data_IF_625620204464
#
_entry.id   IF_625620204464
#
_cell.length_a   1.000
_cell.length_b   1.000
_cell.length_c   1.000
_cell.angle_alpha   90.00
_cell.angle_beta   90.00
_cell.angle_gamma   90.00
#
_symmetry.space_group_name_H-M   'P 1'
#
loop_
_entity.id
_entity.type
_entity.pdbx_description
1 polymer ?
#
# COMPACT_ATOMS: atom_id res chain seq x y z
N UNK A 1 21.32 -60.54 -62.15
CA UNK A 1 22.84 -60.35 -61.72
C UNK A 1 23.24 -59.79 -60.64
N UNK A 2 23.18 -60.36 -59.19
CA UNK A 2 23.20 -59.25 -58.44
C UNK A 2 24.60 -60.00 -57.80
N UNK A 3 25.71 -58.74 -57.40
CA UNK A 3 26.54 -59.01 -57.17
C UNK A 3 26.63 -59.19 -55.17
N UNK A 4 27.08 -59.95 -54.89
CA UNK A 4 27.63 -60.23 -53.37
C UNK A 4 28.62 -59.95 -52.89
N UNK A 5 28.47 -58.98 -51.73
CA UNK A 5 29.81 -58.47 -51.11
C UNK A 5 30.13 -58.32 -49.54
N UNK A 6 30.86 -59.14 -49.35
CA UNK A 6 30.48 -59.81 -48.24
C UNK A 6 31.71 -58.84 -47.33
N UNK A 7 31.34 -57.65 -46.21
CA UNK A 7 32.10 -56.84 -45.93
C UNK A 7 32.18 -57.64 -44.35
N UNK A 8 33.80 -57.62 -44.13
CA UNK A 8 34.09 -58.38 -43.25
C UNK A 8 34.41 -57.07 -41.92
N UNK A 9 33.91 -56.45 -40.94
CA UNK A 9 33.79 -56.01 -39.80
C UNK A 9 34.46 -56.65 -38.75
N UNK A 10 35.94 -55.99 -38.59
CA UNK A 10 37.18 -56.08 -37.73
C UNK A 10 36.19 -55.42 -36.44
N UNK A 11 36.19 -56.32 -35.73
CA UNK A 11 35.74 -55.79 -34.09
C UNK A 11 36.97 -55.25 -33.76
N UNK A 12 36.52 -53.96 -32.67
CA UNK A 12 37.45 -53.41 -32.06
C UNK A 12 37.47 -53.59 -31.09
N UNK A 13 38.72 -53.60 -29.86
CA UNK A 13 38.69 -53.98 -28.81
C UNK A 13 37.92 -53.61 -27.82
N UNK A 14 37.63 -54.36 -26.69
CA UNK A 14 36.69 -54.28 -25.38
C UNK A 14 37.12 -52.94 -24.03
N UNK A 15 38.52 -52.75 -24.44
CA UNK A 15 38.75 -51.43 -23.94
C UNK A 15 38.34 -50.09 -23.35
N UNK A 16 37.10 -49.78 -24.89
CA UNK A 16 37.19 -48.39 -25.41
C UNK A 16 35.21 -48.55 -24.42
N UNK A 17 34.93 -49.41 -23.54
CA UNK A 17 33.53 -49.52 -23.86
C UNK A 17 33.86 -49.54 -22.16
N UNK A 18 34.65 -49.74 -21.23
CA UNK A 18 34.94 -49.46 -19.99
C UNK A 18 35.46 -48.29 -19.77
N UNK A 19 36.02 -47.86 -20.63
CA UNK A 19 36.38 -46.69 -20.64
C UNK A 19 35.21 -45.36 -20.08
N UNK A 20 34.61 -45.57 -21.36
CA UNK A 20 33.16 -44.61 -21.48
C UNK A 20 32.23 -44.59 -20.48
N UNK A 21 31.85 -45.58 -19.64
CA UNK A 21 31.20 -46.35 -18.22
C UNK A 21 31.47 -45.61 -17.18
N UNK A 22 32.97 -45.57 -17.16
CA UNK A 22 33.65 -44.50 -15.92
C UNK A 22 33.39 -43.02 -15.99
N UNK A 23 33.71 -42.69 -17.32
CA UNK A 23 33.59 -41.19 -17.38
C UNK A 23 32.08 -40.89 -17.38
N UNK A 24 30.94 -42.03 -18.01
CA UNK A 24 29.61 -41.70 -17.20
C UNK A 24 29.11 -41.42 -15.91
N UNK A 25 29.99 -42.42 -15.21
CA UNK A 25 29.77 -42.20 -13.23
C UNK A 25 30.84 -41.40 -12.74
N UNK A 26 31.68 -40.63 -13.10
CA UNK A 26 32.28 -39.58 -12.75
C UNK A 26 31.34 -38.68 -13.00
N UNK A 27 30.77 -38.48 -14.48
CA UNK A 27 30.02 -37.23 -14.83
C UNK A 27 29.01 -36.95 -13.85
N UNK A 28 28.22 -38.08 -13.43
CA UNK A 28 26.99 -38.17 -12.41
C UNK A 28 27.30 -38.06 -11.16
N UNK A 29 28.77 -38.51 -10.74
CA UNK A 29 28.66 -38.08 -9.63
C UNK A 29 29.37 -36.65 -9.51
N UNK A 30 29.63 -36.02 -10.29
CA UNK A 30 30.12 -34.75 -9.79
C UNK A 30 28.64 -33.90 -10.29
N UNK A 31 28.00 -34.02 -11.07
CA UNK A 31 26.67 -33.42 -10.93
C UNK A 31 25.76 -33.42 -9.67
N UNK A 32 25.65 -34.97 -8.93
CA UNK A 32 25.35 -34.83 -8.08
C UNK A 32 26.11 -33.94 -6.66
N UNK A 33 27.45 -34.19 -6.71
CA UNK A 33 28.42 -33.35 -5.56
C UNK A 33 27.81 -31.51 -6.16
N UNK A 34 27.80 -31.33 -7.06
CA UNK A 34 27.29 -29.66 -7.74
C UNK A 34 25.78 -29.25 -7.19
N UNK A 35 25.17 -30.69 -7.35
CA UNK A 35 23.52 -30.43 -6.68
C UNK A 35 23.53 -30.21 -4.79
N UNK A 36 24.87 -30.45 -4.61
CA UNK A 36 24.67 -30.50 -2.87
C UNK A 36 25.37 -29.30 -2.67
N UNK A 37 26.20 -28.54 -3.16
CA UNK A 37 27.05 -27.89 -3.22
C UNK A 37 26.41 -26.21 -3.38
N UNK A 38 25.57 -26.46 -4.45
CA UNK A 38 24.66 -25.38 -4.54
C UNK A 38 23.64 -25.42 -3.19
N UNK A 39 24.00 -24.40 -2.48
CA UNK A 39 23.16 -24.14 -1.46
C UNK A 39 21.63 -23.76 -1.90
N UNK A 40 20.77 -24.89 -1.79
CA UNK A 40 19.50 -25.38 -1.90
C UNK A 40 18.89 -23.56 -2.13
N UNK A 41 18.52 -23.45 -3.40
CA UNK A 41 17.57 -22.07 -3.22
C UNK A 41 16.38 -22.72 -3.04
N UNK A 42 16.38 -22.29 -1.50
CA UNK A 42 15.36 -22.66 -1.03
C UNK A 42 14.31 -21.87 -1.13
N UNK A 43 12.61 -22.42 -1.61
CA UNK A 43 11.45 -22.28 -2.05
C UNK A 43 11.35 -20.75 -0.66
N UNK A 44 11.88 -19.96 -0.27
CA UNK A 44 11.70 -19.05 1.22
C UNK A 44 11.26 -17.36 0.06
N UNK A 45 10.79 -17.74 -1.23
CA UNK A 45 10.25 -16.83 -2.14
C UNK A 45 8.67 -16.66 -2.13
N UNK A 46 8.30 -17.81 -2.35
CA UNK A 46 7.25 -18.66 -2.70
C UNK A 46 6.37 -18.20 -0.90
N UNK A 47 7.05 -18.55 0.00
CA UNK A 47 5.90 -18.94 1.45
C UNK A 47 5.57 -17.44 1.82
N UNK A 48 6.42 -16.16 1.76
CA UNK A 48 6.19 -14.67 2.52
C UNK A 48 5.00 -14.17 1.34
N UNK A 49 5.05 -14.55 -0.32
CA UNK A 49 3.56 -13.69 -1.14
C UNK A 49 2.85 -14.29 -0.53
N UNK A 50 2.72 -15.74 -0.13
CA UNK A 50 0.89 -15.87 -0.04
C UNK A 50 0.41 -15.62 1.25
N UNK A 51 1.68 -15.41 2.56
CA UNK A 51 1.42 -15.14 3.70
C UNK A 51 1.09 -14.01 3.79
N UNK A 52 2.00 -12.91 3.13
CA UNK A 52 1.22 -11.42 3.08
C UNK A 52 -0.48 -11.32 2.54
N UNK A 53 -0.56 -11.85 1.46
CA UNK A 53 -1.97 -11.72 0.42
C UNK A 53 -2.58 -12.26 1.74
N UNK A 54 -2.21 -13.22 2.22
CA UNK A 54 -3.86 -14.14 3.47
C UNK A 54 -3.73 -12.98 4.82
N UNK A 55 -2.63 -12.20 5.08
CA UNK A 55 -2.84 -11.38 5.96
C UNK A 55 -3.50 -9.71 5.40
N UNK A 56 -3.02 -9.68 4.68
CA UNK A 56 -3.96 -8.26 4.19
C UNK A 56 -5.19 -8.36 3.80
N UNK A 57 -5.60 -9.80 3.13
CA UNK A 57 -7.57 -10.14 2.70
C UNK A 57 -7.90 -9.77 4.39
N UNK A 58 -7.22 -10.81 5.42
CA UNK A 58 -7.96 -10.17 6.89
C UNK A 58 -8.79 -9.00 7.29
N UNK A 59 -7.77 -7.79 6.89
CA UNK A 59 -7.77 -6.55 6.96
C UNK A 59 -9.16 -5.92 5.96
N UNK A 60 -9.93 -6.31 5.00
CA UNK A 60 -10.68 -6.18 4.38
C UNK A 60 -11.80 -5.61 5.63
N UNK A 61 -12.34 -6.04 6.51
CA UNK A 61 -12.92 -5.05 7.63
C UNK A 61 -11.75 -5.03 9.01
N UNK A 62 -11.70 -3.59 9.12
CA UNK A 62 -11.00 -3.27 10.18
C UNK A 62 -11.08 -4.19 11.68
N UNK A 63 -9.54 -4.20 12.15
CA UNK A 63 -10.06 -5.16 13.38
C UNK A 63 -10.85 -4.26 14.79
N UNK A 64 -11.20 -4.59 15.70
CA UNK A 64 -12.06 -3.96 16.66
C UNK A 64 -11.60 -4.05 17.82
N UNK A 65 -9.94 -4.09 17.69
CA UNK A 65 -9.45 -3.91 18.97
C UNK A 65 -9.69 -2.49 19.54
N UNK A 66 -9.29 -1.67 18.03
CA UNK A 66 -8.43 -0.32 18.78
C UNK A 66 -10.17 0.52 18.11
N UNK A 67 -11.04 1.24 18.97
CA UNK A 67 -12.24 1.90 18.40
C UNK A 67 -11.82 3.67 18.19
N UNK A 68 -12.40 4.19 17.62
CA UNK A 68 -12.26 5.84 17.63
C UNK A 68 -13.55 6.26 18.01
N UNK A 69 -13.24 7.11 19.16
CA UNK A 69 -13.97 7.92 19.84
C UNK A 69 -14.43 9.76 19.32
N UNK A 70 -13.38 9.87 18.82
CA UNK A 70 -13.40 11.27 18.61
C UNK A 70 -11.92 11.93 17.46
N UNK A 71 -12.29 13.08 16.31
CA UNK A 71 -11.44 13.10 15.36
C UNK A 71 -11.48 14.57 15.33
N UNK A 72 -10.06 15.05 16.00
CA UNK A 72 -9.96 17.02 15.33
C UNK A 72 -8.97 16.44 13.85
N UNK A 73 -9.56 16.82 12.78
CA UNK A 73 -9.43 17.25 11.54
C UNK A 73 -9.27 18.55 10.63
N UNK A 74 -7.58 19.43 10.63
CA UNK A 74 -7.54 19.99 9.73
C UNK A 74 -7.08 19.99 8.84
N UNK A 75 -7.84 20.93 8.00
CA UNK A 75 -7.39 20.49 6.47
C UNK A 75 -6.88 22.20 5.97
N UNK A 76 -5.70 22.11 4.74
CA UNK A 76 -5.67 23.19 4.02
C UNK A 76 -5.43 22.84 2.74
N UNK A 77 -6.30 23.90 1.91
CA UNK A 77 -6.75 22.89 0.67
C UNK A 77 -6.35 23.88 -0.24
N UNK A 78 -5.37 24.30 -1.44
CA UNK A 78 -4.64 25.00 -2.50
C UNK A 78 -5.74 24.89 -3.61
N UNK A 79 -6.87 26.06 -3.67
CA UNK A 79 -7.66 26.06 -4.47
C UNK A 79 -7.33 26.93 -5.65
N UNK A 80 -6.88 27.22 -6.77
CA UNK A 80 -6.99 28.10 -7.57
C UNK A 80 -8.04 28.68 -8.74
N UNK A 81 -9.05 28.75 -8.13
CA UNK A 81 -10.32 29.28 -8.03
C UNK A 81 -10.22 30.76 -8.72
N UNK A 82 -9.32 31.58 -8.49
CA UNK A 82 -9.39 32.76 -9.50
C UNK A 82 -8.26 32.50 -10.26
N UNK A 83 -7.98 33.49 -11.63
CA UNK A 83 -6.62 33.48 -12.72
C UNK A 83 -5.73 34.00 -11.97
N UNK A 84 -5.64 34.35 -10.82
CA UNK A 84 -4.58 35.38 -10.22
C UNK A 84 -4.15 34.74 -8.64
N UNK A 85 -5.57 33.07 -8.73
CA UNK A 85 -4.95 32.58 -7.43
C UNK A 85 -4.28 31.05 -7.99
N UNK A 86 -2.96 31.67 -7.62
CA UNK A 86 -2.26 30.47 -8.48
C UNK A 86 -0.89 29.73 -7.12
N UNK A 87 -1.16 28.64 -6.91
CA UNK A 87 -0.49 27.81 -5.69
C UNK A 87 1.33 27.19 -6.86
N UNK A 88 1.09 27.03 -7.85
CA UNK A 88 1.86 26.32 -8.45
C UNK A 88 1.83 24.88 -8.59
N UNK A 89 2.94 24.45 -7.77
CA UNK A 89 2.85 22.69 -7.67
C UNK A 89 2.21 22.27 -7.10
N UNK A 90 1.41 23.05 -5.92
CA UNK A 90 0.32 22.94 -5.46
C UNK A 90 -0.74 23.20 -5.58
N UNK A 91 -1.59 23.09 -6.72
CA UNK A 91 -2.70 23.91 -7.40
C UNK A 91 -3.35 22.37 -7.18
N UNK A 92 -4.54 22.36 -6.95
CA UNK A 92 -5.52 21.20 -6.42
C UNK A 92 -4.87 19.74 -5.22
N UNK A 93 -3.84 20.16 -4.71
CA UNK A 93 -3.53 19.58 -3.24
C UNK A 93 -4.66 19.87 -2.24
N UNK A 94 -3.78 18.83 -1.32
CA UNK A 94 -4.24 19.34 0.16
C UNK A 94 -3.14 18.32 1.61
N UNK A 95 -2.90 19.61 2.15
CA UNK A 95 -2.43 19.19 3.49
C UNK A 95 -3.32 19.03 4.61
N UNK A 96 -2.89 17.96 5.44
CA UNK A 96 -4.20 17.39 6.36
C UNK A 96 -3.15 17.35 7.55
N UNK A 97 -3.63 17.49 8.61
CA UNK A 97 -3.57 17.16 9.85
C UNK A 97 -4.68 16.41 10.58
N UNK A 98 -4.42 15.44 11.09
CA UNK A 98 -5.33 14.38 12.03
C UNK A 98 -5.04 14.09 13.39
N UNK A 99 -5.90 14.42 14.35
CA UNK A 99 -5.40 13.75 15.50
C UNK A 99 -6.47 12.78 15.61
N UNK A 100 -6.41 11.14 15.73
CA UNK A 100 -7.51 10.00 16.42
C UNK A 100 -7.40 9.96 17.40
N UNK A 101 -8.63 10.02 18.11
CA UNK A 101 -8.69 9.38 19.95
C UNK A 101 -9.43 8.40 19.62
N UNK A 102 -8.65 7.36 20.70
CA UNK A 102 -8.66 5.92 19.98
C UNK A 102 -9.17 5.48 21.86
N UNK A 103 -9.94 4.87 21.87
CA UNK A 103 -9.99 3.47 23.13
C UNK A 103 -9.45 1.78 22.70
N UNK A 104 -8.75 1.31 23.48
CA UNK A 104 -8.39 0.25 23.29
C UNK A 104 -8.81 -0.68 24.00
N UNK A 105 -9.78 -1.02 23.10
CA UNK A 105 -11.08 -2.20 24.02
C UNK A 105 -10.17 -3.57 23.95
N UNK A 106 -9.08 -3.86 23.54
CA UNK A 106 -8.34 -5.39 23.77
C UNK A 106 -6.79 -5.25 23.57
N UNK A 107 -5.87 -5.55 24.34
CA UNK A 107 -4.60 -5.42 24.01
C UNK A 107 -3.85 -6.04 23.02
N UNK A 108 -3.35 -5.33 21.85
CA UNK A 108 -2.92 -5.18 20.49
C UNK A 108 -1.89 -4.40 20.39
N UNK A 109 -0.95 -4.70 19.33
CA UNK A 109 0.40 -3.96 19.05
C UNK A 109 0.17 -3.36 17.68
N UNK A 110 -0.87 -3.33 17.21
CA UNK A 110 -1.20 -2.85 15.75
C UNK A 110 -2.64 -2.24 16.09
N UNK A 111 -2.44 -0.91 15.10
CA UNK A 111 -3.18 0.54 14.93
C UNK A 111 -3.37 0.02 13.46
N UNK A 112 -4.43 -0.33 13.16
CA UNK A 112 -4.71 -0.24 11.37
C UNK A 112 -5.98 0.49 11.34
N UNK A 113 -5.85 1.33 10.34
CA UNK A 113 -6.74 2.39 9.57
C UNK A 113 -7.08 2.41 8.12
N UNK A 114 -7.91 2.97 7.64
CA UNK A 114 -8.25 2.85 6.62
C UNK A 114 -7.73 4.32 5.93
N UNK A 115 -6.84 4.02 4.91
CA UNK A 115 -6.31 5.49 4.02
C UNK A 115 -6.00 4.79 2.32
N UNK A 116 -6.40 5.81 2.09
CA UNK A 116 -6.26 5.89 0.41
C UNK A 116 -6.18 6.93 -0.71
N UNK A 117 -4.93 6.74 -1.04
CA UNK A 117 -4.62 8.08 -2.19
C UNK A 117 -3.91 9.11 -1.27
N UNK A 118 -3.78 8.88 -0.13
CA UNK A 118 -3.22 9.97 0.79
C UNK A 118 -1.24 9.41 1.01
N UNK A 119 -0.37 10.12 1.15
CA UNK A 119 0.91 10.37 1.74
C UNK A 119 1.30 10.91 2.72
N UNK A 120 1.46 9.91 3.57
CA UNK A 120 2.27 10.17 5.10
C UNK A 120 3.20 10.99 5.34
N UNK A 121 3.29 11.85 5.85
CA UNK A 121 4.93 12.34 6.24
C UNK A 121 5.12 11.82 7.65
N UNK A 122 5.78 10.73 7.79
CA UNK A 122 6.55 9.42 8.45
C UNK A 122 7.05 9.62 9.49
N UNK A 123 7.36 11.08 9.05
CA UNK A 123 8.73 11.61 10.58
C UNK A 123 7.75 12.11 11.35
N UNK A 124 6.64 13.16 10.79
CA UNK A 124 5.33 13.21 11.86
C UNK A 124 4.46 12.57 12.55
N UNK A 125 4.21 11.03 12.26
CA UNK A 125 3.33 10.05 12.85
C UNK A 125 3.94 10.40 14.32
N UNK A 126 2.61 9.77 14.96
CA UNK A 126 2.83 10.09 16.52
C UNK A 126 2.02 9.29 17.36
N UNK A 127 2.24 8.57 18.58
CA UNK A 127 0.97 7.73 19.16
C UNK A 127 1.66 8.64 20.91
N UNK A 128 0.41 8.83 21.29
CA UNK A 128 0.22 9.09 22.74
C UNK A 128 -0.78 8.53 24.12
N UNK A 129 -0.10 8.51 25.04
CA UNK A 129 -1.56 7.93 25.77
C UNK A 129 -2.14 8.97 26.61
N UNK A 130 -3.26 8.63 27.37
CA UNK A 130 -4.16 9.50 27.93
C UNK A 130 -3.28 10.51 28.95
N UNK A 131 -2.32 10.03 29.32
CA UNK A 131 -0.91 10.78 30.50
C UNK A 131 -0.07 11.55 29.17
N UNK A 132 -0.41 12.10 28.22
CA UNK A 132 0.21 12.65 27.24
C UNK A 132 2.16 12.57 26.57
N UNK A 133 1.91 10.34 27.25
CA UNK A 133 3.22 9.96 27.28
C UNK A 133 3.29 9.34 25.44
N UNK A 134 4.64 10.00 24.75
CA UNK A 134 4.89 9.25 23.65
C UNK A 134 5.19 7.81 23.49
N UNK A 135 4.56 7.04 22.71
CA UNK A 135 4.36 5.05 22.35
C UNK A 135 5.71 5.23 21.45
N UNK A 136 6.37 4.43 21.49
CA UNK A 136 7.49 3.99 20.19
C UNK A 136 6.39 3.36 19.31
N UNK A 137 6.56 3.28 18.41
CA UNK A 137 6.54 2.62 16.69
C UNK A 137 7.48 1.87 15.98
N UNK A 138 7.09 0.86 16.13
CA UNK A 138 8.05 -0.31 15.00
C UNK A 138 8.44 0.32 14.19
N UNK A 139 6.99 0.26 13.49
CA UNK A 139 7.20 0.46 11.65
C UNK A 139 5.28 0.72 11.25
N UNK A 140 5.57 1.70 10.18
CA UNK A 140 4.71 2.38 9.97
C UNK A 140 4.23 1.53 7.86
N UNK A 141 3.46 0.80 7.84
CA UNK A 141 3.69 0.47 6.60
C UNK A 141 2.13 0.57 6.14
N UNK A 142 2.13 1.29 4.39
CA UNK A 142 0.62 1.46 3.68
C UNK A 142 0.94 0.69 2.61
N UNK A 143 -0.25 -0.25 2.87
CA UNK A 143 -0.83 -0.95 1.54
C UNK A 143 -2.38 -0.69 0.82
N UNK A 144 -1.98 0.13 -0.25
CA UNK A 144 -3.20 0.14 -1.19
C UNK A 144 -3.21 -0.36 -2.80
N UNK A 145 -4.07 -1.17 -3.09
CA UNK A 145 -4.77 -2.06 -3.95
C UNK A 145 -6.54 -1.47 -4.28
N UNK A 146 -6.58 -2.26 -5.63
CA UNK A 146 -8.11 -2.14 -5.70
C UNK A 146 -9.10 -2.56 -4.66
N UNK A 147 -9.04 -3.21 -3.60
CA UNK A 147 -9.53 -4.65 -2.59
C UNK A 147 -9.52 -3.39 -1.42
N UNK A 148 -8.19 -3.22 -0.51
CA UNK A 148 -7.55 -2.99 0.50
C UNK A 148 -6.74 -1.45 0.30
N UNK A 149 -7.52 -0.26 1.12
CA UNK A 149 -6.72 0.77 1.22
C UNK A 149 -6.16 1.14 2.66
N UNK A 150 -5.32 0.72 3.26
CA UNK A 150 -4.75 0.54 5.28
C UNK A 150 -3.74 1.56 5.12
N UNK A 151 -3.69 1.83 6.54
CA UNK A 151 -1.75 1.71 7.57
C UNK A 151 -2.05 1.08 8.14
N UNK A 152 -0.92 0.41 8.72
CA UNK A 152 -1.06 -0.03 9.62
C UNK A 152 0.51 0.18 10.54
N UNK A 153 0.25 0.58 11.94
CA UNK A 153 1.36 0.81 12.65
C UNK A 153 0.97 -0.43 13.27
N UNK A 154 2.61 -0.92 13.71
CA UNK A 154 3.15 -1.65 14.48
C UNK A 154 3.77 -1.02 15.46
N UNK A 155 3.43 -1.41 16.88
CA UNK A 155 3.70 -0.59 18.56
C UNK A 155 5.20 -1.28 18.93
N UNK A 156 5.72 -0.95 19.48
CA UNK A 156 6.95 -2.04 20.12
C UNK A 156 6.27 -2.39 21.30
N UNK A 157 5.66 -1.78 22.28
CA UNK A 157 4.58 -2.51 23.09
C UNK A 157 3.23 -2.09 22.83
N UNK A 158 2.82 -3.44 23.55
CA UNK A 158 1.20 -3.42 23.52
C UNK A 158 0.59 -2.43 23.75
N UNK A 159 -0.35 -1.98 23.37
CA UNK A 159 -1.30 -0.88 24.06
C UNK A 159 -2.41 -1.48 25.20
N UNK A 160 -2.37 -1.12 26.12
CA UNK A 160 -2.91 -1.41 26.82
C UNK A 160 -4.56 -1.61 27.20
N UNK A 161 -5.29 -2.58 27.63
CA UNK A 161 -6.87 -1.98 27.37
C UNK A 161 -7.66 -1.84 28.04
N UNK A 162 -8.54 -1.12 27.60
CA UNK A 162 -9.38 0.17 28.45
C UNK A 162 -8.61 1.59 28.50
N UNK A 163 -7.58 1.83 28.22
CA UNK A 163 -6.67 3.21 27.91
C UNK A 163 -7.29 3.68 27.07
N UNK A 164 -7.03 5.04 27.10
CA UNK A 164 -7.03 6.21 25.63
C UNK A 164 -5.77 6.13 25.23
N UNK A 165 -5.54 6.77 23.67
CA UNK A 165 -4.83 6.87 23.20
C UNK A 165 -5.06 7.75 21.80
N UNK A 166 -4.18 8.81 21.53
CA UNK A 166 -4.40 9.43 20.72
C UNK A 166 -3.24 9.32 19.45
N UNK A 167 -3.48 9.11 18.57
CA UNK A 167 -2.75 9.39 17.00
C UNK A 167 -2.48 10.53 16.40
N UNK A 168 -1.58 11.29 16.21
CA UNK A 168 -1.11 12.52 15.16
C UNK A 168 -0.54 12.09 13.90
N UNK A 169 -0.88 12.20 13.17
CA UNK A 169 -0.65 12.14 11.97
C UNK A 169 -0.77 13.27 10.73
N UNK A 170 0.65 13.43 9.75
CA UNK A 170 0.56 14.45 8.78
C UNK A 170 0.44 13.79 7.88
N UNK A 171 -0.45 14.28 6.38
CA UNK A 171 -0.65 14.05 5.34
C UNK A 171 -0.89 14.75 4.44
N UNK A 172 -0.57 14.25 2.72
CA UNK A 172 -0.43 15.40 1.78
C UNK A 172 -1.72 14.55 0.84
N UNK A 173 -2.30 15.21 0.06
CA UNK A 173 -3.29 14.56 -0.55
C UNK A 173 -4.03 15.48 -2.03
N UNK A 174 -4.56 15.02 -2.75
CA UNK A 174 -5.28 15.73 -4.09
C UNK A 174 -6.46 15.79 -3.94
N UNK A 175 -6.92 16.87 -4.75
CA UNK A 175 -8.11 16.98 -5.38
C UNK A 175 -8.34 16.34 -6.64
N UNK A 176 -9.27 15.48 -6.17
CA UNK A 176 -9.81 14.80 -7.18
C UNK A 176 -11.05 14.74 -8.22
N UNK A 177 -11.50 14.27 -9.05
CA UNK A 177 -12.48 14.80 -10.20
C UNK A 177 -13.82 13.75 -9.01
N UNK A 178 -14.89 13.86 -9.82
CA UNK A 178 -16.18 13.57 -9.46
C UNK A 178 -15.79 11.71 -9.24
N UNK A 179 -15.22 11.07 -9.70
CA UNK A 179 -15.25 9.87 -10.28
C UNK A 179 -14.61 9.49 -9.67
N UNK A 180 -13.26 10.32 -8.19
CA UNK A 180 -12.36 9.61 -7.45
C UNK A 180 -13.06 9.50 -5.88
N UNK A 181 -14.24 9.67 -5.43
CA UNK A 181 -14.76 10.04 -4.28
C UNK A 181 -13.87 10.69 -3.38
N UNK A 182 -14.12 10.77 -2.22
CA UNK A 182 -13.72 11.48 -1.23
C UNK A 182 -13.53 12.98 -0.85
N UNK A 183 -12.48 13.57 -1.64
CA UNK A 183 -12.29 15.15 -2.15
C UNK A 183 -11.97 15.46 -3.51
N UNK A 184 -13.23 15.79 -3.84
CA UNK A 184 -13.03 16.19 -5.25
C UNK A 184 -13.70 17.52 -5.59
N UNK A 185 -13.22 18.06 -7.10
CA UNK A 185 -13.86 19.06 -7.51
C UNK A 185 -15.28 18.67 -8.61
N UNK A 186 -16.31 19.49 -8.37
CA UNK A 186 -17.27 19.23 -9.92
C UNK A 186 -17.37 20.97 -10.46
N UNK A 187 -18.04 21.09 -11.22
CA UNK A 187 -18.09 22.22 -12.31
C UNK A 187 -19.86 22.21 -12.77
N UNK A 188 -20.25 23.67 -12.90
CA UNK A 188 -21.70 23.73 -13.02
C UNK A 188 -21.73 25.21 -13.55
N UNK A 189 -22.28 25.39 -14.44
CA UNK A 189 -22.60 26.56 -15.08
C UNK A 189 -23.62 27.55 -14.39
N UNK A 190 -23.48 28.44 -14.26
CA UNK A 190 -24.21 29.63 -13.47
C UNK A 190 -25.39 30.00 -14.35
N UNK A 191 -26.47 30.95 -13.89
CA UNK A 191 -27.24 31.89 -14.58
C UNK A 191 -26.92 32.82 -15.95
N UNK A 192 -26.07 32.85 -15.74
CA UNK A 192 -25.38 34.10 -16.88
C UNK A 192 -24.37 32.91 -17.61
N UNK A 193 -24.22 31.46 -17.88
CA UNK A 193 -24.03 30.40 -18.78
C UNK A 193 -22.16 30.67 -18.18
N UNK A 194 -21.98 30.78 -17.45
CA UNK A 194 -20.00 30.94 -16.90
C UNK A 194 -20.08 29.56 -16.15
N UNK A 195 -18.96 28.83 -16.49
CA UNK A 195 -18.79 27.34 -15.94
C UNK A 195 -18.41 27.97 -14.57
N UNK A 196 -18.09 27.29 -13.14
CA UNK A 196 -17.71 27.47 -12.44
C UNK A 196 -17.50 26.29 -11.70
N UNK A 197 -16.24 26.26 -10.42
CA UNK A 197 -16.08 25.29 -9.76
C UNK A 197 -16.62 25.11 -8.52
N UNK A 198 -17.00 23.94 -7.83
CA UNK A 198 -17.33 23.65 -6.67
C UNK A 198 -16.59 22.53 -6.05
N UNK A 199 -16.17 23.16 -5.15
CA UNK A 199 -15.39 21.65 -4.14
C UNK A 199 -16.34 20.76 -3.08
N UNK A 200 -16.47 20.07 -3.29
CA UNK A 200 -17.07 18.89 -2.26
C UNK A 200 -16.17 17.77 -1.52
N UNK A 201 -16.63 17.19 -0.22
CA UNK A 201 -15.62 16.48 0.65
C UNK A 201 -17.08 15.02 1.03
N UNK A 202 -17.13 14.49 -0.14
CA UNK A 202 -17.92 13.05 0.05
C UNK A 202 -17.65 11.82 0.67
N UNK A 203 -17.86 11.66 1.41
CA UNK A 203 -17.44 10.01 2.12
C UNK A 203 -18.67 9.09 0.98
N UNK A 204 -18.21 7.92 0.67
CA UNK A 204 -18.17 6.81 0.08
C UNK A 204 -18.71 5.71 1.08
N UNK A 205 -19.11 6.43 2.33
CA UNK A 205 -19.69 5.43 3.25
C UNK A 205 -21.39 5.48 2.98
N UNK A 206 -21.97 4.62 2.97
CA UNK A 206 -23.98 4.64 2.16
C UNK A 206 -24.08 4.79 3.47
N UNK A 207 -25.06 5.20 3.13
CA UNK A 207 -26.11 6.42 4.13
C UNK A 207 -25.73 7.79 4.29
N UNK A 208 -26.12 8.96 3.29
CA UNK A 208 -26.43 10.00 3.14
C UNK A 208 -25.77 11.27 4.44
N UNK A 209 -25.05 11.41 4.20
CA UNK A 209 -24.07 12.48 4.51
C UNK A 209 -23.15 13.36 3.91
N UNK A 210 -23.59 14.49 2.98
CA UNK A 210 -23.23 15.14 2.19
C UNK A 210 -22.69 16.22 3.17
N UNK A 211 -20.94 16.89 3.06
CA UNK A 211 -21.23 17.70 4.12
C UNK A 211 -20.51 19.08 3.08
N UNK A 212 -21.13 19.40 3.01
CA UNK A 212 -20.90 20.69 1.91
C UNK A 212 -20.27 21.88 2.88
N UNK A 213 -18.80 21.63 2.38
CA UNK A 213 -17.52 22.92 2.38
C UNK A 213 -18.00 23.23 1.44
N UNK A 214 -18.54 25.02 1.80
CA UNK A 214 -18.70 26.34 0.85
C UNK A 214 -18.47 26.37 -0.14
N UNK A 215 -19.51 26.45 -1.38
CA UNK A 215 -19.15 27.25 -2.01
C UNK A 215 -19.15 28.70 -1.97
N UNK A 216 -17.39 28.74 -3.17
CA UNK A 216 -16.84 30.17 -2.81
C UNK A 216 -17.52 31.01 -3.57
N UNK A 217 -18.35 32.30 -3.64
CA UNK A 217 -18.75 32.93 -4.52
C UNK A 217 -17.69 34.06 -4.70
N UNK A 218 -17.11 33.86 -6.20
CA UNK A 218 -16.37 35.03 -6.83
C UNK A 218 -17.45 35.89 -7.37
N UNK A 219 -17.39 36.99 -6.29
CA UNK A 219 -17.76 38.12 -7.15
C UNK A 219 -16.36 39.07 -7.56
N UNK A 220 -16.38 39.18 -8.95
CA UNK A 220 -15.29 39.76 -9.65
C UNK A 220 -15.60 41.38 -9.60
N UNK A 221 -14.75 42.19 -8.86
CA UNK A 221 -15.12 43.08 -9.06
C UNK A 221 -14.25 43.75 -10.64
N UNK A 222 -15.07 44.05 -11.04
CA UNK A 222 -14.48 45.06 -12.53
C UNK A 222 -13.73 46.25 -11.94
N UNK A 223 -12.05 45.65 -12.17
CA UNK A 223 -11.31 46.88 -12.29
C UNK A 223 -11.04 48.23 -14.08
#
# INVERSE_FOLDING_TARGET
>A
MAKSTTVRFRMRSPCGFHAFLVIIVITLAVVALLLIYLPSIRSGSQSRLLTDDTELASFFRLPTEIVPYHYDVNLKVYLPYQPYLDYGNQNYTLDGIVQIFVCCEKSTRQIVLNARSLIFDIMEVRVFDEYNRSLAILSFNQYENRIISIVKLDMVEPLTAGMNYMLFMKYHGTVGDVWSGGMFRAFYDDKHGTTRCIYIICDYIRFYHVIYIAGIRSEGYDI
#
